data_IF_278032271445
#
_entry.id   IF_278032271445
#
_cell.length_a   1.000
_cell.length_b   1.000
_cell.length_c   1.000
_cell.angle_alpha   90.00
_cell.angle_beta   90.00
_cell.angle_gamma   90.00
#
_symmetry.space_group_name_H-M   'P 1'
#
loop_
_entity.id
_entity.type
_entity.pdbx_description
1 polymer ?
#
# COMPACT_ATOMS: atom_id res chain seq x y z
N UNK A 1 -15.01 24.89 2.51
CA UNK A 1 -14.84 24.02 1.53
C UNK A 1 -13.37 23.71 1.09
N UNK A 2 -12.15 23.01 1.70
CA UNK A 2 -11.19 22.77 0.99
C UNK A 2 -11.29 22.63 -0.41
N UNK A 3 -10.27 22.82 -1.29
CA UNK A 3 -10.21 22.11 -2.50
C UNK A 3 -9.63 20.74 -1.83
N UNK A 4 -9.94 19.91 -3.02
CA UNK A 4 -9.23 18.50 -3.33
C UNK A 4 -7.67 19.07 -3.34
N UNK A 5 -7.01 18.93 -2.82
CA UNK A 5 -5.59 18.65 -3.07
C UNK A 5 -5.27 18.49 -4.12
N UNK A 6 -4.37 18.11 -5.25
CA UNK A 6 -4.48 17.39 -6.82
C UNK A 6 -3.31 16.50 -5.90
N UNK A 7 -4.31 15.27 -4.43
CA UNK A 7 -3.61 14.90 -4.40
C UNK A 7 -3.41 13.18 -4.38
N UNK A 8 -2.45 12.43 -4.55
CA UNK A 8 -2.15 11.01 -5.22
C UNK A 8 -3.56 10.36 -4.25
N UNK A 9 -4.36 9.33 -4.31
CA UNK A 9 -4.93 8.66 -4.64
C UNK A 9 -5.32 8.54 -2.96
N UNK A 10 -4.13 8.06 -2.15
CA UNK A 10 -3.87 7.26 -0.97
C UNK A 10 -3.47 8.35 -0.12
N UNK A 11 -3.23 9.43 -0.27
CA UNK A 11 -2.22 10.94 0.79
C UNK A 11 -2.60 10.73 2.19
N UNK A 12 -2.10 10.22 3.31
CA UNK A 12 -2.72 9.98 4.15
C UNK A 12 -3.68 8.68 5.07
N UNK A 13 -3.98 8.30 3.82
CA UNK A 13 -4.45 7.02 4.38
C UNK A 13 -3.47 5.72 4.70
N UNK A 14 -3.86 4.55 5.76
CA UNK A 14 -2.98 3.83 5.95
C UNK A 14 -3.90 2.31 5.36
N UNK A 15 -3.02 1.57 4.66
CA UNK A 15 -3.73 0.08 3.75
C UNK A 15 -3.28 -0.87 4.55
N UNK A 16 -3.75 -1.78 4.54
CA UNK A 16 -3.27 -3.34 5.07
C UNK A 16 -3.41 -3.92 3.90
N UNK A 17 -2.32 -4.67 3.32
CA UNK A 17 -2.43 -5.65 2.39
C UNK A 17 -1.76 -6.99 2.57
N UNK A 18 -2.59 -7.91 2.20
CA UNK A 18 -2.26 -9.35 2.70
C UNK A 18 -1.75 -10.11 1.78
N UNK A 19 -0.95 -11.49 1.47
CA UNK A 19 -0.38 -11.79 0.17
C UNK A 19 0.97 -11.30 -0.43
N UNK A 20 1.30 -9.88 0.20
CA UNK A 20 2.10 -8.81 -0.33
C UNK A 20 3.64 -9.27 -0.76
N UNK A 21 3.96 -10.68 -0.17
CA UNK A 21 5.46 -11.23 -0.90
C UNK A 21 6.25 -11.23 -1.94
N UNK A 22 4.29 -11.52 -3.21
CA UNK A 22 4.79 -11.63 -4.33
C UNK A 22 3.58 -10.97 -5.46
N UNK A 23 3.68 -11.32 -6.52
CA UNK A 23 3.07 -11.23 -7.36
C UNK A 23 1.68 -9.75 -7.62
N UNK A 24 0.78 -9.93 -7.60
CA UNK A 24 -0.30 -8.94 -7.64
C UNK A 24 -0.32 -8.10 -6.10
N UNK A 25 -0.31 -9.08 -4.82
CA UNK A 25 -0.29 -8.52 -3.85
C UNK A 25 0.90 -7.30 -3.37
N UNK A 26 1.94 -8.01 -3.88
CA UNK A 26 3.44 -6.69 -4.01
C UNK A 26 2.98 -5.66 -4.86
N UNK A 27 2.68 -5.84 -6.00
CA UNK A 27 2.05 -4.67 -6.76
C UNK A 27 0.87 -3.72 -6.53
N UNK A 28 0.37 -4.30 -5.92
CA UNK A 28 -0.52 -3.04 -5.11
C UNK A 28 0.10 -2.50 -3.92
N UNK A 29 0.70 -3.27 -2.79
CA UNK A 29 1.53 -2.67 -2.10
C UNK A 29 1.95 -1.33 -2.55
N UNK A 30 2.62 -1.41 -3.54
CA UNK A 30 3.85 -0.31 -4.05
C UNK A 30 2.92 0.65 -4.95
N UNK A 31 1.89 0.59 -5.22
CA UNK A 31 1.10 1.40 -5.96
C UNK A 31 0.18 2.13 -4.72
N UNK A 32 -0.28 1.51 -3.53
CA UNK A 32 -1.03 2.39 -2.51
C UNK A 32 0.69 3.35 -2.24
N UNK A 33 1.35 2.50 -2.01
CA UNK A 33 2.85 3.59 -1.04
C UNK A 33 2.93 4.71 -2.24
N UNK A 34 3.15 4.47 -3.54
CA UNK A 34 3.34 5.51 -4.56
C UNK A 34 2.38 6.24 -4.29
N UNK A 35 0.59 5.92 -3.98
CA UNK A 35 0.00 7.35 -4.12
C UNK A 35 -0.30 7.49 -2.65
N UNK A 36 0.70 7.42 -1.63
CA UNK A 36 1.01 8.41 -0.11
C UNK A 36 0.02 7.82 0.84
N UNK A 37 -0.11 6.80 0.64
CA UNK A 37 -0.81 5.50 1.62
C UNK A 37 0.80 5.45 2.70
N UNK A 38 0.35 5.13 3.94
CA UNK A 38 0.90 4.16 4.86
C UNK A 38 0.57 2.73 4.41
N UNK A 39 1.59 1.89 4.20
CA UNK A 39 0.94 0.51 4.12
C UNK A 39 1.72 -0.70 5.12
N UNK A 40 0.64 -0.99 5.52
CA UNK A 40 1.23 -2.36 6.50
C UNK A 40 1.44 -3.94 5.67
N UNK A 41 2.12 -4.64 5.55
CA UNK A 41 2.36 -5.77 4.74
C UNK A 41 1.86 -6.71 6.07
N UNK A 42 1.17 -8.12 5.16
CA UNK A 42 1.20 -9.64 6.30
C UNK A 42 0.89 -10.33 4.91
N UNK A 43 2.12 -10.81 5.08
CA UNK A 43 2.49 -12.42 3.81
C UNK A 43 3.12 -13.43 4.79
N UNK A 44 2.21 -14.84 4.71
CA UNK A 44 2.90 -16.11 4.93
C UNK A 44 4.28 -16.75 4.53
N UNK A 45 4.86 -15.92 3.59
CA UNK A 45 6.23 -16.39 3.05
C UNK A 45 7.75 -15.41 3.15
N UNK A 46 7.12 -14.41 3.84
CA UNK A 46 8.21 -13.24 3.72
C UNK A 46 9.44 -13.56 5.11
N UNK A 47 8.91 -14.29 6.15
CA UNK A 47 10.08 -15.01 6.85
C UNK A 47 11.21 -15.50 6.22
N UNK A 48 12.53 -15.66 6.62
CA UNK A 48 13.60 -16.59 6.31
C UNK A 48 12.93 -17.95 5.91
N UNK A 49 13.13 -18.53 4.81
CA UNK A 49 12.69 -20.39 4.55
C UNK A 49 13.98 -20.32 3.75
#
# INVERSE_FOLDING_TARGET
>A
MTPPTTGRLCAGRVVAVTGAGRGLGRAHARAFAAEGARVVVNDLGVGPG
#
